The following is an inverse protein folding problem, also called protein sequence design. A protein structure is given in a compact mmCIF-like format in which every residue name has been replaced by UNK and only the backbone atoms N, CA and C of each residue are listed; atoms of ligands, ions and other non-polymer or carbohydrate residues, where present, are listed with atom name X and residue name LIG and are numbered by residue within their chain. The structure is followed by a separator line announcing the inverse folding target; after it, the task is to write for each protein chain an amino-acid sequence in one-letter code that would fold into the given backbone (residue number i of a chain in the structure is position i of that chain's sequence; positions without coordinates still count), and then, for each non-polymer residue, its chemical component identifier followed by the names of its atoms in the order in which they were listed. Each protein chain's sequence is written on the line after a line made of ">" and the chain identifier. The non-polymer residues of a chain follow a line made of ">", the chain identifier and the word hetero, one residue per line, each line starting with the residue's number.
data_IF_702169277538
#
_entry.id   IF_702169277538
#
_cell.length_a   1.000
_cell.length_b   1.000
_cell.length_c   1.000
_cell.angle_alpha   90.00
_cell.angle_beta   90.00
_cell.angle_gamma   90.00
#
_symmetry.space_group_name_H-M   'P 1'
#
loop_
_entity.id
_entity.type
_entity.pdbx_description
1 polymer ?
#
# COMPACT_ATOMS: atom_id res chain seq x y z
N UNK A 1 -6.83 -18.23 56.02
CA UNK A 1 -6.09 -17.25 55.19
C UNK A 1 -4.69 -17.56 54.79
N UNK A 2 -4.85 -17.71 53.76
CA UNK A 2 -3.42 -18.05 52.88
C UNK A 2 -2.73 -17.20 52.22
N UNK A 3 -1.92 -17.02 52.49
CA UNK A 3 -1.03 -16.20 51.90
C UNK A 3 -0.60 -16.72 50.39
N UNK A 4 -0.96 -15.58 49.13
CA UNK A 4 0.13 -15.80 47.99
C UNK A 4 1.04 -15.58 47.91
N UNK A 5 1.89 -16.37 48.00
CA UNK A 5 3.21 -15.47 47.01
C UNK A 5 3.44 -15.11 45.76
N UNK A 6 3.67 -14.07 45.59
CA UNK A 6 3.92 -13.82 43.93
C UNK A 6 5.48 -14.02 43.41
N UNK A 7 6.08 -15.30 42.91
CA UNK A 7 7.20 -14.76 42.23
C UNK A 7 7.40 -14.13 41.09
N UNK A 8 8.39 -12.89 41.28
CA UNK A 8 8.47 -11.94 40.13
C UNK A 8 9.51 -12.84 38.93
N UNK A 9 9.29 -13.45 38.39
CA UNK A 9 10.89 -13.83 37.51
C UNK A 9 11.16 -13.17 36.52
N UNK A 10 12.43 -12.25 37.06
CA UNK A 10 13.02 -11.38 36.25
C UNK A 10 13.29 -11.78 35.12
N UNK A 11 13.30 -12.00 33.74
CA UNK A 11 14.12 -12.67 32.40
C UNK A 11 15.05 -11.39 31.89
N UNK A 12 16.41 -12.08 32.79
CA UNK A 12 17.21 -10.37 31.88
C UNK A 12 17.33 -11.78 30.33
N UNK A 13 16.90 -10.08 29.42
CA UNK A 13 17.45 -10.46 28.26
C UNK A 13 18.81 -9.81 28.32
N UNK A 14 19.90 -11.29 27.83
CA UNK A 14 21.30 -10.70 27.56
C UNK A 14 21.62 -10.33 26.03
N UNK A 15 21.10 -9.20 25.17
CA UNK A 15 21.19 -8.23 24.27
C UNK A 15 22.51 -9.15 23.71
N UNK A 16 22.61 -10.39 23.05
CA UNK A 16 24.21 -10.03 22.12
C UNK A 16 24.01 -9.99 21.13
N UNK A 17 25.08 -8.64 20.89
CA UNK A 17 25.22 -7.66 19.41
C UNK A 17 25.72 -8.71 18.79
N UNK A 18 25.20 -9.61 18.14
CA UNK A 18 24.93 -10.21 16.55
C UNK A 18 24.71 -9.64 15.77
N UNK A 19 26.46 -9.26 15.10
CA UNK A 19 25.99 -8.11 13.75
C UNK A 19 24.78 -8.61 13.01
N UNK A 20 23.94 -8.12 12.83
CA UNK A 20 22.66 -7.89 11.83
C UNK A 20 23.17 -7.72 10.56
N UNK A 21 23.69 -8.86 9.77
CA UNK A 21 23.29 -9.35 8.48
C UNK A 21 22.12 -8.76 7.81
N UNK A 22 21.80 -8.03 7.26
CA UNK A 22 20.48 -7.54 6.84
C UNK A 22 20.17 -8.59 5.95
N UNK A 23 18.97 -9.16 6.26
CA UNK A 23 18.84 -9.81 5.03
C UNK A 23 17.95 -9.31 3.36
N UNK A 24 18.03 -8.21 3.67
CA UNK A 24 18.23 -7.62 2.03
C UNK A 24 19.11 -8.12 0.94
N UNK A 25 20.01 -8.74 1.27
CA UNK A 25 21.12 -9.01 0.34
C UNK A 25 21.13 -10.14 -0.32
N UNK A 26 20.10 -10.96 -0.20
CA UNK A 26 19.89 -12.12 -1.09
C UNK A 26 18.92 -12.26 -2.40
N UNK A 27 18.05 -10.96 -1.97
CA UNK A 27 16.84 -10.97 -2.89
C UNK A 27 17.10 -9.27 -3.87
N UNK A 28 18.31 -8.86 -3.53
CA UNK A 28 18.54 -7.45 -4.21
C UNK A 28 18.66 -7.81 -5.90
N UNK A 29 18.05 -7.36 -6.73
CA UNK A 29 18.02 -7.55 -8.43
C UNK A 29 19.26 -7.76 -8.74
N UNK A 30 19.99 -8.67 -9.68
CA UNK A 30 20.87 -8.56 -10.47
C UNK A 30 21.43 -7.58 -11.53
N UNK A 31 20.16 -7.48 -11.81
CA UNK A 31 20.08 -6.51 -13.29
C UNK A 31 18.70 -5.88 -13.65
N UNK A 32 18.47 -4.80 -13.96
CA UNK A 32 17.42 -4.54 -14.34
C UNK A 32 15.87 -5.46 -15.06
N UNK A 33 16.37 -6.62 -15.37
CA UNK A 33 15.61 -8.00 -16.03
C UNK A 33 15.40 -8.41 -14.88
N UNK A 34 15.77 -9.12 -13.92
CA UNK A 34 15.58 -9.75 -12.66
C UNK A 34 14.69 -8.68 -11.78
N UNK A 35 15.43 -7.37 -11.69
CA UNK A 35 14.03 -6.64 -10.96
C UNK A 35 12.96 -6.67 -11.71
N UNK A 36 12.42 -6.47 -12.77
CA UNK A 36 11.03 -6.77 -13.51
C UNK A 36 10.34 -8.44 -13.38
N UNK A 37 11.27 -9.32 -13.45
CA UNK A 37 10.74 -10.42 -13.07
C UNK A 37 10.32 -10.69 -11.40
N UNK A 38 11.23 -10.37 -10.69
CA UNK A 38 10.78 -10.31 -9.40
C UNK A 38 9.58 -9.11 -9.19
N UNK A 39 9.52 -8.39 -10.09
CA UNK A 39 8.01 -7.59 -9.26
C UNK A 39 7.25 -8.19 -9.98
N UNK A 40 6.93 -8.54 -11.23
CA UNK A 40 6.08 -9.58 -11.52
C UNK A 40 5.58 -10.92 -10.82
N UNK A 41 6.16 -11.09 -10.05
CA UNK A 41 6.08 -12.30 -8.89
C UNK A 41 5.14 -11.84 -8.03
N UNK A 42 6.24 -10.82 -7.62
CA UNK A 42 5.34 -9.92 -6.42
C UNK A 42 3.88 -9.41 -6.64
N UNK A 43 3.79 -9.30 -8.01
CA UNK A 43 2.58 -8.49 -8.39
C UNK A 43 1.61 -9.50 -8.15
N UNK A 44 1.29 -10.78 -8.69
CA UNK A 44 0.57 -11.94 -7.98
C UNK A 44 0.05 -11.96 -6.67
N UNK A 45 1.08 -11.27 -5.52
CA UNK A 45 0.53 -11.26 -4.35
C UNK A 45 -0.05 -9.96 -4.43
N UNK A 46 0.44 -9.10 -4.33
CA UNK A 46 0.19 -7.63 -3.61
C UNK A 46 -1.27 -7.01 -4.66
N UNK A 47 -1.61 -7.76 -6.04
CA UNK A 47 -2.14 -7.25 -6.68
C UNK A 47 -3.41 -8.21 -7.27
N UNK A 48 -3.60 -9.23 -6.73
CA UNK A 48 -4.39 -10.66 -7.13
C UNK A 48 -4.46 -11.40 -5.87
N UNK A 49 -4.38 -10.54 -4.26
CA UNK A 49 -5.12 -11.57 -3.30
C UNK A 49 -5.63 -9.67 -2.80
N UNK A 50 -6.17 -10.06 -1.30
CA UNK A 50 -6.62 -8.78 -0.82
C UNK A 50 -5.96 -9.60 0.90
N UNK A 51 -6.09 -8.47 1.54
CA UNK A 51 -5.23 -8.84 2.91
C UNK A 51 -6.40 -9.40 3.84
N UNK A 52 -7.71 -8.78 3.89
CA UNK A 52 -8.90 -9.55 4.68
C UNK A 52 -10.08 -9.61 4.00
N UNK A 53 -9.77 -10.33 2.12
CA UNK A 53 -10.75 -10.97 1.54
C UNK A 53 -10.34 -11.61 0.10
N UNK A 54 -9.96 -13.09 0.96
CA UNK A 54 -9.55 -13.96 -0.19
C UNK A 54 -10.57 -14.01 -1.74
N UNK A 55 -11.00 -13.78 -1.70
CA UNK A 55 -11.96 -13.63 -3.44
C UNK A 55 -11.45 -12.91 -4.36
N UNK A 56 -10.53 -12.03 -3.89
CA UNK A 56 -9.96 -11.24 -5.08
C UNK A 56 -9.19 -12.06 -6.48
N UNK A 57 -9.76 -12.57 -7.51
CA UNK A 57 -8.82 -13.29 -8.75
C UNK A 57 -8.54 -12.46 -9.62
N UNK A 58 -8.85 -11.40 -9.83
CA UNK A 58 -8.99 -10.40 -10.94
C UNK A 58 -8.43 -8.83 -10.79
N UNK A 59 -7.36 -8.25 -11.47
CA UNK A 59 -7.07 -7.42 -11.10
C UNK A 59 -7.98 -5.96 -11.04
N UNK A 60 -7.72 -5.30 -10.11
CA UNK A 60 -8.58 -3.78 -9.86
C UNK A 60 -8.04 -2.99 -10.31
N UNK A 61 -7.96 -2.06 -11.04
CA UNK A 61 -7.25 -0.77 -11.39
C UNK A 61 -8.08 0.54 -11.98
N UNK A 62 -7.96 2.07 -11.82
CA UNK A 62 -8.70 3.16 -12.27
C UNK A 62 -7.93 2.97 -13.89
N UNK A 63 -9.10 3.52 -14.33
CA UNK A 63 -9.09 3.96 -16.01
C UNK A 63 -9.66 5.04 -16.19
N UNK A 64 -10.20 5.85 -14.87
CA UNK A 64 -10.46 7.16 -15.52
C UNK A 64 -9.72 8.07 -14.49
N UNK A 65 -9.99 9.34 -14.59
CA UNK A 65 -9.57 10.33 -13.31
C UNK A 65 -9.28 10.31 -12.06
N UNK A 66 -8.18 10.11 -11.11
CA UNK A 66 -8.43 9.98 -9.78
C UNK A 66 -8.23 11.30 -9.44
N UNK A 67 -9.83 11.70 -7.96
CA UNK A 67 -9.90 13.14 -7.18
C UNK A 67 -9.54 12.31 -6.29
N UNK A 68 -8.60 13.07 -5.20
CA UNK A 68 -8.38 12.63 -3.86
C UNK A 68 -8.72 13.80 -3.00
N UNK A 69 -9.39 13.56 -1.74
CA UNK A 69 -9.65 15.04 -1.17
C UNK A 69 -9.41 14.53 0.46
N UNK A 70 -8.64 15.44 0.72
CA UNK A 70 -8.11 14.95 2.01
C UNK A 70 -9.21 15.88 3.46
N UNK A 71 -9.76 14.58 3.56
CA UNK A 71 -10.80 15.19 5.14
C UNK A 71 -10.33 15.12 6.51
N UNK A 72 -11.08 15.39 7.50
CA UNK A 72 -10.63 15.04 8.58
C UNK A 72 -10.35 16.65 9.43
N UNK A 73 -8.78 15.97 9.94
CA UNK A 73 -8.38 17.13 10.84
C UNK A 73 -6.71 16.51 10.12
N UNK A 74 -6.56 16.70 8.58
CA UNK A 74 -5.16 16.61 8.22
C UNK A 74 -4.21 17.90 8.68
N UNK A 75 -2.91 17.92 9.31
CA UNK A 75 -2.09 18.87 9.07
C UNK A 75 -1.69 19.46 8.12
N UNK A 76 -1.02 20.96 8.19
CA UNK A 76 -0.20 21.22 6.61
C UNK A 76 0.64 20.44 6.09
N UNK A 77 1.55 19.49 6.81
CA UNK A 77 2.83 18.66 6.42
C UNK A 77 2.18 17.23 5.45
N UNK A 78 0.60 16.90 6.21
CA UNK A 78 -0.04 15.37 5.77
C UNK A 78 -0.69 16.31 4.18
N UNK A 79 -0.88 17.47 4.14
CA UNK A 79 -1.36 18.08 3.03
C UNK A 79 -0.26 18.19 1.83
N UNK A 80 0.80 18.53 1.85
CA UNK A 80 1.89 18.89 1.62
C UNK A 80 2.84 17.29 1.10
N UNK A 81 2.56 16.19 2.21
CA UNK A 81 3.10 15.07 1.75
C UNK A 81 2.40 14.49 0.30
N UNK A 82 1.27 14.41 0.80
CA UNK A 82 0.00 13.95 -0.62
C UNK A 82 0.24 14.61 -1.63
N UNK A 83 0.37 16.13 -1.72
CA UNK A 83 0.73 17.13 -2.98
C UNK A 83 1.99 16.45 -3.92
N UNK A 84 3.02 15.83 -3.19
CA UNK A 84 4.36 16.04 -3.08
C UNK A 84 4.03 14.06 -3.73
N UNK A 85 3.51 13.94 -3.22
CA UNK A 85 3.07 11.99 -3.41
C UNK A 85 2.82 11.86 -4.62
N UNK A 86 1.16 12.68 -5.27
CA UNK A 86 0.44 12.56 -6.06
C UNK A 86 1.12 13.28 -7.37
N UNK A 87 2.00 13.90 -7.22
CA UNK A 87 3.32 14.66 -8.47
C UNK A 87 4.44 13.27 -8.85
N UNK A 88 4.86 12.67 -7.77
CA UNK A 88 5.92 12.18 -8.49
C UNK A 88 5.04 10.28 -8.88
N UNK A 89 3.79 10.12 -8.41
CA UNK A 89 2.98 9.00 -8.98
C UNK A 89 2.69 9.45 -10.56
N UNK A 90 2.51 10.96 -10.69
CA UNK A 90 1.95 11.01 -12.33
C UNK A 90 3.54 11.66 -12.88
N UNK A 91 4.64 11.18 -12.31
CA UNK A 91 5.79 11.28 -12.85
C UNK A 91 6.37 9.68 -12.83
N UNK A 92 6.42 8.93 -12.42
CA UNK A 92 6.90 7.41 -11.82
C UNK A 92 6.15 6.72 -12.42
N UNK A 93 4.86 7.11 -13.00
CA UNK A 93 3.50 5.85 -13.45
C UNK A 93 3.22 6.42 -14.57
N UNK A 94 3.64 6.83 -15.87
CA UNK A 94 3.17 7.84 -16.93
C UNK A 94 1.53 7.18 -17.30
N UNK A 95 1.68 6.07 -16.97
CA UNK A 95 -0.25 5.48 -17.45
C UNK A 95 -0.53 5.10 -16.45
N UNK A 96 -0.78 5.93 -15.49
CA UNK A 96 -1.42 6.20 -14.27
C UNK A 96 -2.17 6.65 -14.71
N UNK A 97 -4.32 6.94 -14.72
CA UNK A 97 -4.68 8.04 -14.85
C UNK A 97 -4.54 9.04 -14.17
N UNK A 98 -4.77 10.45 -14.87
CA UNK A 98 -4.28 11.69 -14.39
C UNK A 98 -5.19 11.58 -12.77
N UNK A 99 -3.80 11.77 -11.92
CA UNK A 99 -3.88 12.35 -10.49
C UNK A 99 -4.41 13.51 -9.75
N UNK A 100 -4.92 13.73 -9.20
CA UNK A 100 -4.84 15.31 -8.55
C UNK A 100 -5.70 15.35 -7.27
N UNK A 101 -5.30 16.41 -6.49
CA UNK A 101 -6.09 16.65 -4.91
C UNK A 101 -7.63 17.50 -5.73
N UNK A 102 -8.42 17.17 -4.98
CA UNK A 102 -9.43 18.28 -5.05
C UNK A 102 -10.02 18.84 -3.64
N UNK A 103 -10.82 20.11 -3.94
CA UNK A 103 -10.90 20.70 -2.36
C UNK A 103 -12.67 20.75 -1.43
N UNK A 104 -13.40 20.00 -2.35
CA UNK A 104 -14.45 19.35 -2.17
C UNK A 104 -14.77 17.79 -2.32
N UNK A 105 -14.99 17.29 -1.02
CA UNK A 105 -15.19 16.14 -0.93
C UNK A 105 -16.25 15.72 -2.06
N UNK A 106 -17.68 16.01 -2.84
CA UNK A 106 -18.11 16.06 -3.37
C UNK A 106 -17.71 15.70 -4.85
N UNK A 107 -16.57 16.39 -5.16
CA UNK A 107 -15.82 15.76 -6.50
C UNK A 107 -15.20 15.01 -6.20
N UNK A 108 -14.70 14.34 -5.14
CA UNK A 108 -13.72 13.36 -5.32
C UNK A 108 -13.98 11.59 -5.41
N UNK A 109 -13.36 10.88 -5.62
CA UNK A 109 -13.40 9.63 -5.91
C UNK A 109 -12.55 8.65 -4.87
N UNK A 110 -11.58 9.06 -4.25
CA UNK A 110 -10.76 8.52 -3.60
C UNK A 110 -10.41 9.98 -2.41
N UNK A 111 -11.52 9.23 -1.09
CA UNK A 111 -10.80 10.26 -0.01
C UNK A 111 -9.84 9.39 1.23
N UNK A 112 -9.10 10.14 2.09
CA UNK A 112 -8.39 10.07 2.43
C UNK A 112 -8.71 11.60 4.20
N UNK A 113 -9.23 10.09 4.79
CA UNK A 113 -9.56 10.81 6.32
C UNK A 113 -8.76 10.75 7.70
N UNK A 114 -7.95 12.13 8.28
CA UNK A 114 -7.13 12.09 9.08
C UNK A 114 -7.83 12.59 10.43
N UNK A 115 -8.31 11.32 11.10
CA UNK A 115 -9.43 11.59 12.03
C UNK A 115 -8.60 10.28 13.21
N UNK A 116 -8.99 10.62 14.48
CA UNK A 116 -9.28 9.98 15.67
C UNK A 116 -8.75 8.28 15.77
N UNK A 117 -8.00 7.42 15.66
CA UNK A 117 -8.52 6.31 15.66
C UNK A 117 -9.47 5.71 16.11
N UNK A 118 -10.70 5.77 17.13
CA UNK A 118 -11.67 5.42 17.41
C UNK A 118 -12.31 5.63 16.35
N UNK A 119 -12.51 6.48 15.25
CA UNK A 119 -13.56 7.32 14.38
C UNK A 119 -13.13 6.55 13.14
N UNK A 120 -11.80 5.62 12.64
CA UNK A 120 -11.66 5.34 11.29
C UNK A 120 -12.48 4.46 10.74
N UNK A 121 -13.54 3.45 11.79
CA UNK A 121 -14.30 2.72 11.35
C UNK A 121 -15.63 3.39 10.65
N UNK A 122 -15.91 5.01 11.33
CA UNK A 122 -16.71 6.33 10.08
C UNK A 122 -16.49 5.76 8.88
N UNK A 123 -15.17 5.90 8.13
CA UNK A 123 -14.81 6.65 7.29
C UNK A 123 -14.40 5.35 6.49
N UNK A 124 -13.76 4.03 7.09
CA UNK A 124 -14.10 2.80 5.47
C UNK A 124 -14.55 1.49 5.79
N UNK A 125 -14.57 1.12 4.59
CA UNK A 125 -15.66 0.02 4.90
C UNK A 125 -15.09 -1.44 5.59
N UNK A 126 -15.23 -2.32 6.32
CA UNK A 126 -15.02 -3.08 7.39
C UNK A 126 -13.71 -3.44 7.63
N UNK A 127 -13.62 -2.34 8.35
CA UNK A 127 -11.99 -1.65 9.46
C UNK A 127 -11.98 -3.09 10.01
N UNK A 128 -11.05 -3.08 10.33
CA UNK A 128 -10.12 -4.20 11.03
C UNK A 128 -9.40 -3.14 12.52
N UNK A 129 -10.49 -3.73 13.46
CA UNK A 129 -9.53 -2.61 14.90
C UNK A 129 -8.33 -2.94 15.61
N UNK A 130 -7.69 -1.70 15.71
CA UNK A 130 -6.07 -1.81 15.87
C UNK A 130 -5.40 -0.91 14.98
N UNK A 131 -5.82 -1.28 13.85
CA UNK A 131 -4.69 -1.05 12.43
C UNK A 131 -4.93 0.81 12.30
N UNK A 132 -3.73 1.45 12.40
CA UNK A 132 -4.05 2.97 12.25
C UNK A 132 -3.71 3.71 11.08
N UNK A 133 -3.56 2.99 9.85
CA UNK A 133 -4.08 2.86 8.65
C UNK A 133 -5.08 2.07 8.04
N UNK A 134 -6.06 2.29 7.04
CA UNK A 134 -6.79 1.31 6.69
C UNK A 134 -7.80 1.97 5.36
N UNK A 135 -7.22 0.99 4.29
CA UNK A 135 -8.23 1.79 3.31
C UNK A 135 -9.51 0.40 2.85
N UNK A 136 -10.35 0.94 1.97
CA UNK A 136 -11.34 -0.05 1.03
C UNK A 136 -11.41 0.85 0.10
N UNK A 137 -11.99 0.07 -1.25
CA UNK A 137 -12.52 0.02 -1.93
C UNK A 137 -13.66 -0.36 -3.01
N UNK A 138 -14.58 0.41 -3.77
CA UNK A 138 -15.56 -0.42 -4.48
C UNK A 138 -14.80 -0.78 -6.15
N UNK A 139 -15.46 -1.40 -7.09
CA UNK A 139 -15.18 -1.90 -8.47
C UNK A 139 -16.30 -2.10 -8.76
N UNK A 140 -16.20 -2.31 -10.24
CA UNK A 140 -17.14 -2.52 -11.00
C UNK A 140 -16.92 -4.16 -11.57
N UNK A 141 -17.72 -4.76 -12.13
CA UNK A 141 -17.51 -6.23 -12.52
C UNK A 141 -16.81 -6.41 -13.00
N UNK A 142 -16.41 -5.31 -14.15
CA UNK A 142 -15.01 -4.97 -15.26
C UNK A 142 -13.58 -4.82 -14.16
N UNK A 143 -13.87 -4.80 -13.03
CA UNK A 143 -12.95 -4.65 -12.51
C UNK A 143 -12.00 -3.40 -12.15
N UNK A 144 -12.55 -2.54 -13.20
CA UNK A 144 -12.54 -0.99 -13.07
C UNK A 144 -12.91 -0.76 -11.61
N UNK A 145 -11.75 0.16 -11.27
CA UNK A 145 -12.23 1.04 -9.80
C UNK A 145 -12.98 2.37 -9.66
N UNK A 146 -14.10 2.28 -8.77
CA UNK A 146 -15.42 3.49 -8.87
C UNK A 146 -14.91 4.40 -7.55
N UNK A 147 -14.47 3.69 -6.25
CA UNK A 147 -14.48 4.68 -5.35
C UNK A 147 -13.25 3.65 -4.52
N UNK A 148 -12.37 5.02 -4.09
CA UNK A 148 -11.66 4.13 -3.10
C UNK A 148 -11.70 5.44 -1.10
N UNK A 149 -11.48 5.03 -0.11
CA UNK A 149 -11.61 4.93 0.78
C UNK A 149 -10.34 4.76 1.74
N UNK A 150 -9.56 5.87 2.61
CA UNK A 150 -8.44 5.68 3.14
C UNK A 150 -9.26 6.56 4.52
N UNK A 151 -8.68 5.97 5.54
CA UNK A 151 -8.76 6.72 7.05
C UNK A 151 -6.81 5.99 7.89
N UNK A 152 -6.69 7.34 8.09
CA UNK A 152 -5.49 7.41 9.22
C UNK A 152 -5.42 8.19 10.66
N UNK A 153 -4.95 7.42 11.14
CA UNK A 153 -5.06 7.25 12.73
C UNK A 153 -4.22 8.66 13.13
N UNK A 154 -4.70 10.42 13.63
CA UNK A 154 -3.36 10.96 13.44
C UNK A 154 -3.80 11.41 15.06
N UNK A 155 -4.14 10.69 16.39
CA UNK A 155 -3.78 11.07 17.16
C UNK A 155 -2.99 9.79 17.84
N UNK A 156 -2.50 9.18 17.54
CA UNK A 156 -1.73 7.88 17.93
C UNK A 156 -0.42 7.83 17.36
N UNK A 157 -0.76 8.32 15.98
CA UNK A 157 0.61 8.35 15.22
C UNK A 157 1.40 9.80 15.02
N UNK A 158 3.23 9.31 14.69
CA UNK A 158 3.68 11.05 14.45
C UNK A 158 3.58 11.27 12.76
N UNK A 159 4.23 12.01 12.57
CA UNK A 159 4.51 12.68 11.36
C UNK A 159 4.68 11.41 10.16
N UNK A 160 5.68 11.28 10.28
CA UNK A 160 6.83 9.86 9.89
C UNK A 160 5.60 8.69 9.77
N UNK A 161 5.14 8.23 10.94
CA UNK A 161 4.39 7.67 10.67
C UNK A 161 2.98 7.56 9.44
N UNK A 162 2.35 8.75 9.53
CA UNK A 162 1.47 9.36 8.62
C UNK A 162 1.91 9.08 7.67
N UNK A 163 3.21 9.84 6.97
CA UNK A 163 3.47 9.80 5.68
C UNK A 163 3.81 8.71 5.32
N UNK A 164 4.11 7.53 5.98
CA UNK A 164 4.33 6.04 5.34
C UNK A 164 2.81 5.04 5.07
N UNK A 165 1.80 5.56 6.05
CA UNK A 165 0.38 4.81 5.70
C UNK A 165 -0.65 5.55 4.75
N UNK A 166 -0.05 6.86 4.72
CA UNK A 166 -0.98 7.79 3.25
C UNK A 166 -0.21 6.95 2.29
N UNK A 167 1.31 6.76 2.02
CA UNK A 167 1.57 6.31 0.81
C UNK A 167 1.20 5.11 0.85
N UNK A 168 1.61 3.82 1.89
CA UNK A 168 0.89 2.55 2.02
C UNK A 168 -0.72 2.06 1.01
N UNK A 169 -1.22 3.26 2.02
CA UNK A 169 -2.76 2.72 1.68
C UNK A 169 -3.60 3.39 0.33
N UNK A 170 -2.87 4.48 0.31
CA UNK A 170 -3.20 5.34 -1.30
C UNK A 170 -2.85 4.26 -2.33
N UNK A 171 -1.71 3.34 -2.06
CA UNK A 171 -0.77 2.38 -3.50
C UNK A 171 -1.90 1.39 -2.97
N UNK A 172 -2.44 0.49 -2.15
CA UNK A 172 -3.64 -0.01 -1.66
C UNK A 172 -4.88 0.32 -2.67
N UNK A 173 -5.15 1.58 -2.98
CA UNK A 173 -6.27 2.22 -3.41
C UNK A 173 -5.88 2.15 -5.45
N UNK A 174 -4.95 2.07 -5.37
CA UNK A 174 -4.39 2.27 -6.56
C UNK A 174 -3.98 0.95 -7.61
N UNK A 175 -4.29 -0.57 -6.74
CA UNK A 175 -4.04 -1.53 -7.15
C UNK A 175 -3.40 -2.43 -6.30
N UNK A 176 -2.35 -1.88 -5.60
CA UNK A 176 -1.54 -3.25 -5.00
C UNK A 176 -1.88 -3.17 -3.55
N UNK A 177 -3.21 -4.18 -3.30
CA UNK A 177 -4.32 -3.93 -2.23
C UNK A 177 -3.86 -5.27 -0.98
N UNK A 178 -2.90 -5.83 -1.19
CA UNK A 178 -2.15 -7.09 -0.18
C UNK A 178 -0.39 -6.49 -0.22
N UNK A 179 -0.10 -6.97 0.50
CA UNK A 179 1.10 -6.96 1.30
C UNK A 179 2.37 -8.00 0.97
N UNK A 180 3.48 -8.24 0.75
CA UNK A 180 4.05 -9.32 0.95
C UNK A 180 5.49 -9.01 2.07
N UNK A 181 6.42 -10.13 1.77
CA UNK A 181 7.38 -10.20 2.83
C UNK A 181 8.35 -10.29 2.74
N UNK A 182 8.83 -10.17 1.24
CA UNK A 182 10.06 -10.06 0.72
C UNK A 182 11.07 -9.13 0.86
N UNK A 183 10.35 -8.20 0.29
CA UNK A 183 11.33 -6.51 0.71
C UNK A 183 11.41 -5.57 1.58
N UNK A 184 12.49 -5.67 2.22
CA UNK A 184 11.55 -5.04 3.51
C UNK A 184 11.98 -3.20 3.44
N UNK A 185 12.53 -2.86 2.16
CA UNK A 185 12.27 -1.91 2.38
C UNK A 185 11.10 -0.98 0.72
N UNK A 186 10.15 -2.11 0.20
CA UNK A 186 8.93 -2.11 -0.04
C UNK A 186 7.67 -0.91 1.03
N UNK A 187 7.27 0.08 0.20
CA UNK A 187 5.93 0.67 1.03
C UNK A 187 5.00 -0.25 1.44
N UNK A 188 4.65 -1.46 0.56
CA UNK A 188 3.82 -2.42 0.99
C UNK A 188 4.08 -3.84 1.48
N UNK A 189 5.48 -3.89 2.32
CA UNK A 189 6.27 -5.11 3.34
C UNK A 189 5.01 -5.09 4.39
N UNK A 190 4.76 -6.46 4.70
CA UNK A 190 4.02 -6.62 5.63
C UNK A 190 4.08 -6.63 6.61
N UNK A 191 5.32 -6.39 7.71
CA UNK A 191 6.05 -6.15 9.29
C UNK A 191 5.66 -5.13 8.63
N UNK A 192 5.38 -4.68 9.88
CA UNK A 192 5.43 -2.86 10.10
C UNK A 192 7.06 -2.07 9.99
N UNK A 193 6.90 -1.05 9.32
CA UNK A 193 7.61 -0.03 8.76
C UNK A 193 7.57 1.19 8.79
N UNK A 194 8.80 1.95 8.35
CA UNK A 194 8.49 3.29 8.48
C UNK A 194 8.96 4.04 6.93
N UNK A 195 9.18 3.42 6.12
CA UNK A 195 9.75 3.77 4.87
C UNK A 195 8.62 4.71 4.53
N UNK A 196 9.67 5.92 3.63
CA UNK A 196 9.13 7.03 3.45
C UNK A 196 9.16 7.12 1.98
N UNK A 197 9.76 6.37 0.81
CA UNK A 197 9.18 6.35 -0.38
C UNK A 197 9.08 4.79 -0.86
N UNK A 198 8.93 4.69 -1.95
CA UNK A 198 8.44 3.81 -2.64
C UNK A 198 9.86 2.83 -2.94
N UNK A 199 9.93 1.77 -2.70
CA UNK A 199 11.12 1.30 -3.78
C UNK A 199 10.98 0.61 -4.62
N UNK A 200 11.91 0.23 -5.31
CA UNK A 200 12.03 0.23 -7.15
C UNK A 200 11.33 -1.19 -7.16
N UNK A 201 10.83 -1.27 -6.82
CA UNK A 201 9.93 -2.87 -6.95
C UNK A 201 8.22 -2.34 -6.73
N UNK A 202 8.30 -1.66 -5.77
CA UNK A 202 6.57 -0.75 -5.86
C UNK A 202 6.70 -0.27 -7.07
N UNK A 203 7.56 0.61 -7.81
CA UNK A 203 7.27 1.47 -8.89
C UNK A 203 7.05 0.28 -9.62
N UNK A 204 7.79 -0.46 -10.44
CA UNK A 204 7.79 -1.77 -11.69
C UNK A 204 5.86 -1.86 -11.45
N UNK A 205 6.35 -2.76 -9.90
CA UNK A 205 4.58 -2.83 -9.74
C UNK A 205 3.40 -2.32 -10.27
N UNK A 206 4.00 -1.18 -10.19
CA UNK A 206 2.77 0.20 -10.19
C UNK A 206 2.76 -0.03 -11.41
N UNK A 207 3.90 0.08 -12.29
CA UNK A 207 3.70 0.35 -13.82
C UNK A 207 3.12 -0.90 -14.58
N UNK A 208 3.42 -2.08 -13.85
CA UNK A 208 3.07 -3.75 -14.46
C UNK A 208 1.04 -3.35 -14.31
N UNK A 209 0.97 -2.63 -13.06
CA UNK A 209 -0.68 -2.60 -12.88
C UNK A 209 -1.29 -1.43 -14.06
N UNK A 210 -0.60 -0.64 -14.52
CA UNK A 210 -1.06 0.83 -15.61
C UNK A 210 -0.10 0.41 -16.72
N UNK A 211 0.52 -1.13 -17.24
CA UNK A 211 1.12 -1.36 -18.31
C UNK A 211 -0.38 -0.89 -19.87
N UNK A 212 0.04 -0.33 -21.38
CA UNK A 212 -1.00 -0.57 -21.73
C UNK A 212 -1.11 -2.23 -22.17
N UNK A 213 -0.59 -2.79 -21.53
CA UNK A 213 -1.00 -4.63 -22.36
C UNK A 213 -1.52 -5.33 -21.42
N UNK A 214 -2.10 -4.59 -20.05
CA UNK A 214 -3.09 -4.99 -18.76
C UNK A 214 -4.38 -3.88 -19.04
N UNK A 215 -5.14 -4.52 -18.67
CA UNK A 215 -6.61 -4.34 -18.19
C UNK A 215 -7.57 -4.92 -17.67
N UNK A 216 -8.24 -3.88 -16.81
CA UNK A 216 -8.89 -4.03 -15.51
C UNK A 216 -10.22 -5.54 -15.56
N UNK A 217 -9.86 -6.18 -14.66
CA UNK A 217 -10.23 -7.59 -14.88
C UNK A 217 -9.91 -9.32 -15.30
N UNK A 218 -8.36 -8.60 -15.93
CA UNK A 218 -7.67 -9.88 -15.82
C UNK A 218 -7.37 -10.07 -14.57
N UNK A 219 -7.07 -11.97 -14.63
CA UNK A 219 -6.48 -12.81 -14.21
C UNK A 219 -4.95 -12.44 -14.14
N UNK A 220 -4.25 -12.79 -12.95
CA UNK A 220 -3.06 -12.96 -13.14
C UNK A 220 -2.10 -13.88 -13.77
N UNK A 221 -2.68 -14.84 -14.16
CA UNK A 221 -2.27 -15.71 -15.80
C UNK A 221 -2.19 -14.95 -16.54
N UNK A 222 -3.71 -14.31 -17.20
CA UNK A 222 -3.43 -13.30 -18.40
C UNK A 222 -2.74 -12.22 -18.08
N UNK A 223 -2.05 -11.74 -16.81
CA UNK A 223 -1.18 -10.59 -16.98
C UNK A 223 -0.01 -10.98 -16.70
N UNK A 224 0.24 -12.19 -16.57
CA UNK A 224 1.75 -12.42 -16.83
C UNK A 224 2.00 -13.23 -18.16
N UNK A 225 0.85 -13.25 -19.07
CA UNK A 225 1.26 -14.02 -20.38
C UNK A 225 1.36 -12.85 -21.13
N UNK A 226 1.22 -11.92 -21.07
CA UNK A 226 1.27 -10.31 -21.66
C UNK A 226 2.36 -9.67 -20.92
N UNK A 227 2.74 -9.56 -20.05
CA UNK A 227 4.04 -8.90 -19.49
C UNK A 227 5.07 -9.42 -19.79
N UNK A 228 5.20 -11.07 -18.87
CA UNK A 228 6.28 -11.70 -19.38
C UNK A 228 7.65 -11.86 -20.76
N UNK A 229 6.50 -11.46 -22.09
CA UNK A 229 7.40 -11.73 -22.66
C UNK A 229 7.86 -10.52 -23.67
N UNK A 230 7.21 -9.15 -22.52
CA UNK A 230 8.00 -8.17 -22.58
C UNK A 230 9.51 -7.52 -21.70
N UNK A 231 9.19 -8.63 -20.59
CA UNK A 231 10.64 -8.67 -19.93
C UNK A 231 11.64 -10.07 -20.54
N UNK A 232 11.22 -10.94 -20.90
CA UNK A 232 11.80 -11.71 -21.77
C UNK A 232 11.75 -11.97 -22.99
N UNK A 233 12.23 -11.37 -23.70
CA UNK A 233 12.02 -11.31 -25.52
C UNK A 233 12.49 -12.55 -25.89
#
# INVERSE_FOLDING_TARGET
>A
MKRFLLVVLALLMVFATLGSASPASDFAPRDARDGKLQALSCLGVCAFSAEYNSDRSTLCRWENEIKVYAGGSPTSDDVRELDAFLMELSFRVPLLPVVTRVSAEQEANVTIYYVPLNSMAAHVNSYVEGNWGYFSYSNYASGEMAAGRIALANDVTNQRQRNHLMREELVGVLGLSNDHTLYADSIVYQPWTEVQELSEIDWLMLNMVYSPHVDSGMSYKEVYAVLYPTIVP
#
